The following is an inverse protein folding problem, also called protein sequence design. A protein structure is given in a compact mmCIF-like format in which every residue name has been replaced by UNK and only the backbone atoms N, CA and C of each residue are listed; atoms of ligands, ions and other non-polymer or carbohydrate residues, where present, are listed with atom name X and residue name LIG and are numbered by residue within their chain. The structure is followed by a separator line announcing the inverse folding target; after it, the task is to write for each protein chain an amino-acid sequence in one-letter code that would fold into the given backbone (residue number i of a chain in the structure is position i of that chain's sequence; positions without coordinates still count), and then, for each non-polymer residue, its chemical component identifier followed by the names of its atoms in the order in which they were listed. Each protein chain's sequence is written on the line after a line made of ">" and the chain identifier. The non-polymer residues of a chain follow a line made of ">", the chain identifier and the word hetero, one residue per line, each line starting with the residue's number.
data_IF_832092791337
#
_entry.id   IF_832092791337
#
_cell.length_a   1.000
_cell.length_b   1.000
_cell.length_c   1.000
_cell.angle_alpha   90.00
_cell.angle_beta   90.00
_cell.angle_gamma   90.00
#
_symmetry.space_group_name_H-M   'P 1'
#
loop_
_entity.id
_entity.type
_entity.pdbx_description
1 polymer ?
#
# COMPACT_ATOMS: atom_id res chain seq x y z
N UNK A 1 -10.19 3.24 1.25
CA UNK A 1 -10.53 1.53 1.46
C UNK A 1 -11.82 1.63 0.54
N UNK A 2 -12.84 1.59 0.96
CA UNK A 2 -13.94 1.08 0.63
C UNK A 2 -13.84 0.81 -1.28
N UNK A 3 -13.82 2.16 -1.74
CA UNK A 3 -13.65 2.48 -3.05
C UNK A 3 -12.90 1.58 -3.83
N UNK A 4 -11.56 1.45 -3.22
CA UNK A 4 -10.69 0.49 -3.57
C UNK A 4 -10.87 -1.25 -3.57
N UNK A 5 -11.50 -1.32 -2.73
CA UNK A 5 -12.34 -2.81 -2.57
C UNK A 5 -13.47 -3.24 -3.47
N UNK A 6 -14.34 -2.21 -3.76
CA UNK A 6 -15.08 -1.78 -4.73
C UNK A 6 -14.41 -2.30 -6.56
N UNK A 7 -13.66 -1.41 -6.32
CA UNK A 7 -12.61 -1.10 -8.11
C UNK A 7 -12.05 -2.27 -7.97
N UNK A 8 -11.52 -3.20 -7.13
CA UNK A 8 -10.82 -5.24 -6.67
C UNK A 8 -12.25 -5.70 -7.48
N UNK A 9 -12.96 -5.58 -6.68
CA UNK A 9 -14.21 -6.56 -6.94
C UNK A 9 -14.42 -6.86 -8.70
N UNK A 10 -14.78 -5.08 -9.24
CA UNK A 10 -15.32 -4.58 -10.44
C UNK A 10 -13.93 -4.94 -11.51
N UNK A 11 -12.95 -4.55 -10.98
CA UNK A 11 -11.52 -6.21 -11.69
C UNK A 11 -11.50 -7.19 -12.10
N UNK A 12 -12.20 -7.85 -11.07
CA UNK A 12 -12.60 -9.64 -11.09
C UNK A 12 -11.50 -9.91 -10.24
N UNK A 13 -10.63 -9.64 -9.09
CA UNK A 13 -9.97 -9.79 -8.47
C UNK A 13 -10.84 -10.20 -6.89
N UNK A 14 -10.52 -11.09 -6.54
CA UNK A 14 -10.97 -11.75 -5.05
C UNK A 14 -10.67 -10.35 -3.96
N UNK A 15 -11.57 -9.46 -3.03
CA UNK A 15 -11.82 -9.05 -2.22
C UNK A 15 -10.27 -9.32 -1.44
N UNK A 16 -10.86 -10.73 -0.94
CA UNK A 16 -10.40 -11.32 0.49
C UNK A 16 -9.20 -11.51 -0.04
N UNK A 17 -8.41 -11.78 -1.15
CA UNK A 17 -7.19 -12.35 -1.67
C UNK A 17 -5.97 -10.95 -1.60
N UNK A 18 -6.88 -9.85 -1.62
CA UNK A 18 -6.22 -8.81 -1.90
C UNK A 18 -6.38 -7.37 -0.59
N UNK A 19 -7.52 -7.91 0.37
CA UNK A 19 -7.35 -6.68 1.41
C UNK A 19 -7.78 -7.73 2.32
N UNK A 20 -6.98 -8.76 3.07
CA UNK A 20 -7.29 -9.61 3.84
C UNK A 20 -7.41 -8.88 5.32
N UNK A 21 -8.88 -9.11 5.76
CA UNK A 21 -9.03 -8.92 7.06
C UNK A 21 -8.39 -9.47 8.13
N UNK A 22 -7.32 -9.18 9.17
CA UNK A 22 -6.87 -9.44 10.09
C UNK A 22 -6.99 -8.89 11.66
N UNK A 23 -7.60 -9.32 12.49
CA UNK A 23 -7.86 -9.07 14.04
C UNK A 23 -7.04 -9.44 14.86
N UNK A 24 -6.13 -7.49 15.42
CA UNK A 24 -5.21 -7.86 16.33
C UNK A 24 -6.02 -7.89 17.48
N UNK A 25 -6.16 -8.35 18.68
CA UNK A 25 -6.17 -8.16 20.16
C UNK A 25 -5.16 -7.10 20.98
N UNK A 26 -5.27 -6.03 20.88
CA UNK A 26 -4.29 -5.20 21.90
C UNK A 26 -5.06 -5.37 23.33
N UNK A 27 -4.22 -5.28 23.94
CA UNK A 27 -4.15 -5.06 25.53
C UNK A 27 -4.04 -3.54 25.75
N UNK A 28 -5.23 -3.17 25.89
CA UNK A 28 -5.23 -1.30 26.13
C UNK A 28 -6.27 -1.22 28.06
N UNK A 29 -4.82 -1.34 28.73
CA UNK A 29 -5.21 -1.51 30.19
C UNK A 29 -6.46 -2.77 30.50
N UNK A 30 -7.39 -2.54 31.13
CA UNK A 30 -8.51 -3.41 31.56
C UNK A 30 -9.59 -3.22 30.46
N UNK A 31 -9.54 -3.26 29.55
CA UNK A 31 -10.14 -3.60 28.24
C UNK A 31 -9.13 -3.90 27.13
N UNK A 32 -9.69 -5.64 26.30
CA UNK A 32 -9.58 -6.11 24.87
C UNK A 32 -10.16 -5.30 24.07
N UNK A 33 -9.73 -4.79 22.92
CA UNK A 33 -11.12 -4.50 22.00
C UNK A 33 -10.45 -4.67 20.75
N UNK A 34 -10.75 -5.87 19.86
CA UNK A 34 -10.48 -6.13 18.87
C UNK A 34 -9.97 -4.90 17.83
N UNK A 35 -9.10 -4.43 17.32
CA UNK A 35 -8.47 -3.67 16.03
C UNK A 35 -8.64 -4.45 15.05
N UNK A 36 -9.43 -3.94 13.83
CA UNK A 36 -9.42 -4.42 12.61
C UNK A 36 -7.95 -3.59 11.87
N UNK A 37 -7.56 -4.68 11.48
CA UNK A 37 -6.45 -4.57 10.53
C UNK A 37 -6.32 -5.20 9.50
N UNK A 38 -5.12 -5.06 7.86
CA UNK A 38 -5.57 -5.82 6.80
C UNK A 38 -4.34 -6.05 6.39
N UNK A 39 -4.22 -7.34 5.69
CA UNK A 39 -2.71 -7.63 5.08
C UNK A 39 -3.40 -7.49 3.58
N UNK A 40 -2.29 -6.72 2.97
CA UNK A 40 -2.82 -6.02 1.81
C UNK A 40 -1.94 -6.69 0.66
N UNK A 41 -2.06 -6.98 -0.27
CA UNK A 41 -1.46 -7.81 -1.31
C UNK A 41 -0.69 -5.89 -1.97
N UNK A 42 -0.02 -5.86 -2.78
CA UNK A 42 0.61 -5.37 -3.98
C UNK A 42 -0.46 -4.49 -4.36
N UNK A 43 -1.19 -5.11 -5.46
CA UNK A 43 -2.54 -4.75 -5.93
C UNK A 43 -3.57 -4.10 -5.33
N UNK A 44 -4.30 -4.62 -4.33
CA UNK A 44 -5.19 -3.68 -3.17
C UNK A 44 -3.96 -1.93 -2.49
N UNK A 45 -2.34 -2.27 -2.47
CA UNK A 45 -1.82 -0.96 -2.53
C UNK A 45 -2.25 0.34 -3.52
N UNK A 46 -2.06 -0.50 -4.36
CA UNK A 46 -2.44 0.06 -5.57
C UNK A 46 -3.95 0.73 -6.19
N UNK A 47 -4.75 -0.16 -6.03
CA UNK A 47 -6.23 0.44 -5.90
C UNK A 47 -6.18 1.49 -5.00
N UNK A 48 -5.77 1.29 -3.26
CA UNK A 48 -5.63 2.53 -2.78
C UNK A 48 -5.48 3.79 -3.44
N UNK A 49 -4.22 3.58 -3.76
CA UNK A 49 -3.74 5.22 -4.30
C UNK A 49 -4.60 5.35 -5.64
N UNK A 50 -4.86 4.60 -6.68
CA UNK A 50 -5.75 5.08 -7.75
C UNK A 50 -7.17 5.26 -7.14
N UNK A 51 -7.75 5.02 -6.20
CA UNK A 51 -8.68 5.37 -5.70
C UNK A 51 -8.53 6.22 -4.66
N UNK A 52 -7.64 6.49 -4.26
CA UNK A 52 -7.49 7.92 -3.08
C UNK A 52 -7.78 9.12 -3.42
N UNK A 53 -7.37 10.36 -2.42
CA UNK A 53 -7.66 11.62 -2.58
C UNK A 53 -6.77 12.58 -3.35
N UNK A 54 -6.40 12.64 -4.66
CA UNK A 54 -5.37 13.61 -5.12
C UNK A 54 -5.00 14.80 -5.13
N UNK A 55 -5.83 15.45 -4.09
CA UNK A 55 -5.10 16.58 -3.10
C UNK A 55 -3.86 16.14 -2.34
N UNK A 56 -3.72 14.95 -1.96
CA UNK A 56 -2.85 14.61 -0.50
C UNK A 56 -1.29 14.25 -2.11
N UNK A 57 -0.66 14.72 -1.89
CA UNK A 57 0.76 14.63 -2.67
C UNK A 57 0.92 13.20 -2.55
N UNK A 58 1.14 12.36 -1.70
CA UNK A 58 1.62 10.83 -2.18
C UNK A 58 0.43 10.39 -2.71
N UNK A 59 -0.63 10.52 -3.15
CA UNK A 59 -1.37 9.80 -4.08
C UNK A 59 -1.26 10.20 -5.35
N UNK A 60 -1.41 11.63 -5.62
CA UNK A 60 -1.05 12.64 -6.70
C UNK A 60 0.14 11.88 -7.70
N UNK A 61 1.20 11.88 -6.71
CA UNK A 61 2.78 10.63 -7.32
C UNK A 61 2.62 9.82 -7.63
N UNK A 62 1.88 8.72 -6.89
CA UNK A 62 1.72 7.57 -7.08
C UNK A 62 0.48 7.28 -8.31
N UNK A 63 -0.73 7.94 -8.58
CA UNK A 63 -1.36 8.22 -9.71
C UNK A 63 -0.54 8.71 -10.70
N UNK A 64 0.87 9.17 -11.11
CA UNK A 64 1.03 9.49 -11.95
C UNK A 64 2.39 8.90 -12.37
N UNK A 65 3.40 8.67 -11.55
CA UNK A 65 4.67 8.11 -11.45
C UNK A 65 5.07 6.27 -11.62
N UNK A 66 4.08 5.81 -11.91
CA UNK A 66 4.04 4.19 -11.61
C UNK A 66 4.78 4.02 -10.54
N UNK A 67 4.70 4.28 -9.75
CA UNK A 67 5.55 3.83 -8.67
C UNK A 67 6.00 2.77 -7.80
N UNK A 68 4.00 1.90 -7.74
CA UNK A 68 4.34 0.30 -7.69
C UNK A 68 4.79 -0.54 -8.42
N UNK A 69 5.10 -0.09 -9.55
CA UNK A 69 5.91 -0.93 -10.33
C UNK A 69 7.35 -1.03 -10.59
N UNK A 70 8.08 0.46 -9.34
CA UNK A 70 9.66 -0.36 -9.07
C UNK A 70 9.81 -0.37 -7.09
N UNK A 71 8.65 -0.16 -6.76
CA UNK A 71 8.85 -0.64 -5.58
C UNK A 71 7.65 -1.56 -4.93
N UNK A 72 7.98 -2.00 -3.80
CA UNK A 72 7.33 -3.04 -2.98
C UNK A 72 5.96 -2.52 -2.34
N UNK A 73 5.37 -2.86 -1.76
CA UNK A 73 3.81 -2.41 -0.96
C UNK A 73 4.43 -1.64 0.45
N UNK A 74 5.84 -2.52 1.26
CA UNK A 74 5.92 -2.11 2.32
C UNK A 74 7.20 -1.10 2.20
N UNK A 75 7.71 -1.27 0.84
CA UNK A 75 8.84 0.17 0.41
C UNK A 75 7.90 1.26 0.56
N UNK A 76 6.44 1.19 -0.39
CA UNK A 76 6.04 2.42 -0.71
C UNK A 76 5.58 2.90 1.00
N UNK A 77 4.96 1.90 1.58
CA UNK A 77 4.30 2.59 2.74
C UNK A 77 5.30 3.14 3.74
N UNK A 78 6.53 2.71 4.10
CA UNK A 78 7.43 3.25 4.95
C UNK A 78 8.17 4.26 3.85
N UNK A 79 8.09 4.62 2.87
CA UNK A 79 8.29 6.03 1.55
C UNK A 79 7.24 7.00 1.97
N UNK A 80 5.99 6.63 2.06
CA UNK A 80 4.89 7.77 1.92
C UNK A 80 4.45 7.79 3.61
N UNK A 81 5.04 6.62 4.71
CA UNK A 81 4.77 7.45 6.42
C UNK A 81 6.14 8.59 6.31
N UNK A 82 7.29 8.29 5.76
CA UNK A 82 8.49 9.53 5.97
C UNK A 82 8.03 10.30 5.40
N UNK A 83 6.99 10.63 4.38
CA UNK A 83 6.90 11.55 3.44
C UNK A 83 5.93 12.55 4.18
N UNK A 84 5.04 11.95 4.58
CA UNK A 84 3.53 12.35 5.42
C UNK A 84 3.95 13.22 6.83
N UNK A 85 5.17 12.40 7.58
CA UNK A 85 5.25 12.93 8.77
C UNK A 85 6.37 13.96 8.75
N UNK A 86 7.43 13.54 7.87
CA UNK A 86 7.66 15.12 7.28
C UNK A 86 7.10 16.42 7.32
N UNK A 87 6.10 16.17 6.11
CA UNK A 87 5.05 17.18 5.98
C UNK A 87 4.36 18.02 7.05
N UNK A 88 3.90 16.43 7.64
CA UNK A 88 3.37 17.36 8.93
C UNK A 88 4.06 17.80 9.93
N UNK A 89 5.11 17.36 10.35
CA UNK A 89 6.49 18.21 11.42
C UNK A 89 6.65 20.14 10.21
N UNK A 90 6.74 19.89 9.21
CA UNK A 90 7.10 20.82 8.63
C UNK A 90 5.94 22.13 8.97
N UNK A 91 4.44 21.44 8.98
CA UNK A 91 3.71 22.56 9.30
C UNK A 91 3.38 22.78 10.87
N UNK A 92 3.87 21.64 11.66
CA UNK A 92 3.08 21.46 13.20
C UNK A 92 4.43 22.94 13.35
N UNK A 93 6.11 23.14 12.69
CA UNK A 93 6.82 23.41 13.73
C UNK A 93 7.40 24.75 12.85
N UNK A 94 6.50 25.31 11.35
CA UNK A 94 6.44 26.29 10.97
C UNK A 94 7.99 26.24 9.94
N UNK A 95 8.23 25.49 9.64
CA UNK A 95 9.74 25.13 8.86
C UNK A 95 9.45 26.17 7.88
N UNK A 96 10.57 27.02 7.87
CA UNK A 96 10.77 27.65 6.72
C UNK A 96 12.52 26.85 6.16
N UNK A 97 12.65 27.50 4.98
CA UNK A 97 14.22 27.45 4.38
C UNK A 97 14.20 25.46 4.06
N UNK A 98 15.04 25.51 2.97
CA UNK A 98 14.96 23.88 2.08
C UNK A 98 16.20 23.12 3.33
N UNK A 99 16.85 24.12 3.83
CA UNK A 99 18.04 23.54 4.66
C UNK A 99 17.42 22.44 6.06
N UNK A 100 16.43 22.96 6.73
CA UNK A 100 16.17 23.04 7.94
C UNK A 100 14.71 21.57 7.62
N UNK A 101 14.10 21.89 6.23
CA UNK A 101 13.54 21.11 5.89
C UNK A 101 14.06 19.80 5.47
N UNK A 102 15.11 19.63 4.42
CA UNK A 102 15.88 18.30 4.31
C UNK A 102 16.99 17.92 5.80
N UNK A 103 16.65 18.10 6.68
CA UNK A 103 17.38 18.06 8.31
C UNK A 103 16.56 17.21 8.77
N UNK A 104 14.72 18.02 8.63
CA UNK A 104 13.99 17.11 9.31
C UNK A 104 13.50 15.86 8.22
N UNK A 105 13.77 15.80 6.88
CA UNK A 105 13.11 14.85 6.45
C UNK A 105 14.17 13.74 6.91
N UNK A 106 15.52 13.80 6.83
CA UNK A 106 16.56 13.21 7.31
C UNK A 106 16.21 12.57 8.56
N UNK A 107 15.98 13.36 9.73
CA UNK A 107 15.48 13.00 10.79
C UNK A 107 14.52 11.96 11.16
N UNK A 108 13.58 12.42 10.57
CA UNK A 108 11.93 11.43 10.24
C UNK A 108 12.31 10.19 9.43
N UNK A 109 13.36 10.10 8.34
CA UNK A 109 13.47 8.86 7.78
C UNK A 109 14.59 8.04 8.67
N UNK A 110 15.42 8.56 9.43
CA UNK A 110 16.17 7.85 10.41
C UNK A 110 15.48 7.42 11.54
N UNK A 111 14.14 7.73 11.97
CA UNK A 111 13.06 7.35 13.08
C UNK A 111 12.67 6.00 12.32
N UNK A 112 11.73 6.52 11.31
CA UNK A 112 11.30 5.03 10.40
C UNK A 112 12.26 3.87 10.27
N UNK A 113 13.16 4.23 9.88
CA UNK A 113 14.23 2.78 9.69
C UNK A 113 14.55 2.16 10.94
N UNK A 114 14.60 3.31 11.86
CA UNK A 114 14.95 2.76 13.59
C UNK A 114 13.72 1.83 13.96
N UNK A 115 12.77 2.33 13.31
CA UNK A 115 11.51 1.49 14.27
C UNK A 115 11.18 -0.09 13.48
N UNK A 116 11.58 0.50 12.15
CA UNK A 116 11.56 -1.12 11.22
C UNK A 116 12.32 -2.21 11.79
N UNK A 117 13.83 -1.61 11.81
CA UNK A 117 15.00 -2.49 12.40
C UNK A 117 14.78 -3.10 13.52
N UNK A 118 14.09 -2.42 14.82
CA UNK A 118 13.65 -3.01 16.24
C UNK A 118 13.03 -4.07 15.93
N UNK A 119 11.72 -3.73 15.00
CA UNK A 119 11.00 -4.96 14.99
C UNK A 119 11.23 -6.00 13.83
N UNK A 120 12.48 -6.37 13.46
CA UNK A 120 12.67 -6.87 12.98
C UNK A 120 12.95 -6.76 11.72
N UNK A 121 12.27 -5.92 10.83
CA UNK A 121 11.76 -5.99 9.57
C UNK A 121 12.87 -5.53 8.61
N UNK A 122 13.01 -5.86 7.22
CA UNK A 122 13.58 -5.54 6.18
C UNK A 122 13.75 -3.83 5.83
N UNK A 123 15.07 -3.41 5.84
CA UNK A 123 15.34 -2.24 5.43
C UNK A 123 14.07 -1.66 3.88
N UNK A 124 13.50 -0.57 3.61
CA UNK A 124 13.07 0.05 2.99
C UNK A 124 14.04 -0.18 1.09
N UNK A 125 15.22 0.21 1.54
CA UNK A 125 16.13 0.48 0.01
C UNK A 125 16.82 -1.23 0.12
N UNK A 126 16.54 -1.90 1.20
CA UNK A 126 16.99 -3.51 0.67
C UNK A 126 16.23 -4.62 0.70
N UNK A 127 15.11 -3.88 0.15
CA UNK A 127 13.96 -4.39 -0.68
C UNK A 127 13.94 -4.68 -1.72
N UNK A 128 13.78 -6.00 -2.81
CA UNK A 128 13.73 -6.51 -3.71
C UNK A 128 12.73 -5.42 -4.43
N UNK A 129 13.62 -5.33 -5.66
CA UNK A 129 12.18 -4.59 -6.88
C UNK A 129 11.17 -5.63 -7.66
N UNK A 130 10.26 -5.41 -7.62
CA UNK A 130 9.38 -6.39 -7.75
C UNK A 130 9.11 -6.86 -9.61
N UNK A 131 9.36 -7.93 -9.38
CA UNK A 131 9.27 -8.73 -10.50
C UNK A 131 8.30 -8.61 -11.94
N UNK A 132 7.27 -7.93 -11.19
CA UNK A 132 5.85 -7.66 -12.44
C UNK A 132 5.71 -6.25 -12.16
N UNK A 133 5.59 -5.85 -13.42
CA UNK A 133 4.44 -4.48 -12.71
C UNK A 133 2.98 -4.66 -12.66
N UNK A 134 2.47 -3.95 -12.30
CA UNK A 134 1.12 -3.92 -11.47
C UNK A 134 -0.05 -3.87 -12.76
N UNK A 135 0.89 -3.38 -14.30
CA UNK A 135 0.00 -4.04 -15.63
C UNK A 135 0.07 -5.64 -15.85
N UNK A 136 1.05 -6.60 -15.38
CA UNK A 136 1.45 -7.71 -15.54
C UNK A 136 0.54 -8.34 -14.91
N UNK A 137 0.40 -7.73 -13.53
CA UNK A 137 -0.52 -9.00 -12.29
C UNK A 137 -2.12 -8.69 -13.18
N UNK A 138 -2.57 -7.19 -13.59
CA UNK A 138 -3.97 -7.05 -13.76
C UNK A 138 -4.16 -7.88 -14.96
N UNK A 139 -2.99 -8.11 -16.23
CA UNK A 139 -3.06 -8.88 -17.50
C UNK A 139 -3.40 -10.56 -16.96
N UNK A 140 -2.62 -11.00 -15.81
CA UNK A 140 -2.71 -12.64 -15.73
C UNK A 140 -3.53 -12.88 -14.75
N UNK A 141 -4.72 -11.67 -13.97
CA UNK A 141 -5.82 -12.13 -13.54
C UNK A 141 -6.90 -11.89 -14.49
N UNK A 142 -6.86 -10.78 -15.40
CA UNK A 142 -7.80 -10.72 -16.33
C UNK A 142 -7.63 -12.21 -17.43
N UNK A 143 -6.65 -13.06 -17.73
CA UNK A 143 -6.77 -14.33 -18.64
C UNK A 143 -7.01 -15.37 -17.41
N UNK A 144 -6.91 -15.35 -16.51
CA UNK A 144 -7.26 -16.35 -15.32
C UNK A 144 -8.77 -16.19 -15.30
N UNK A 145 -9.40 -15.25 -15.48
CA UNK A 145 -10.60 -15.51 -15.08
C UNK A 145 -11.56 -15.77 -16.65
N UNK A 146 -10.86 -14.93 -17.71
CA UNK A 146 -11.42 -15.53 -19.24
C UNK A 146 -11.37 -17.25 -19.20
N UNK A 147 -10.09 -17.95 -18.78
CA UNK A 147 -9.95 -19.29 -18.75
C UNK A 147 -11.26 -20.10 -17.76
N UNK A 148 -11.39 -19.30 -16.73
CA UNK A 148 -12.63 -20.08 -15.84
C UNK A 148 -13.93 -19.71 -15.97
N UNK A 149 -14.20 -18.94 -17.14
CA UNK A 149 -15.18 -18.39 -17.61
C UNK A 149 -15.59 -19.75 -19.27
N UNK A 150 -14.48 -19.93 -19.61
CA UNK A 150 -14.64 -20.99 -20.78
C UNK A 150 -14.38 -22.46 -20.17
N UNK A 151 -13.81 -22.37 -19.03
CA UNK A 151 -14.10 -23.76 -18.50
C UNK A 151 -15.47 -24.31 -18.24
N UNK A 152 -15.88 -22.91 -17.32
CA UNK A 152 -17.65 -23.09 -16.70
C UNK A 152 -18.30 -22.91 -17.93
N UNK A 153 -18.38 -22.42 -19.11
CA UNK A 153 -19.65 -22.72 -20.21
C UNK A 153 -19.10 -24.10 -20.59
N UNK A 154 -18.26 -24.78 -20.72
CA UNK A 154 -17.69 -25.85 -21.58
C UNK A 154 -18.86 -26.89 -20.26
N UNK A 155 -18.33 -26.71 -18.90
CA UNK A 155 -19.40 -27.66 -17.66
C UNK A 155 -21.26 -27.29 -17.79
N UNK A 156 -21.46 -26.53 -18.24
CA UNK A 156 -22.99 -25.90 -18.67
C UNK A 156 -23.63 -26.25 -19.90
N UNK A 157 -22.88 -27.46 -21.12
CA UNK A 157 -23.21 -27.05 -22.29
C UNK A 157 -23.35 -29.16 -22.87
N UNK A 158 -22.88 -29.51 -21.62
CA UNK A 158 -22.53 -31.19 -21.49
C UNK A 158 -23.77 -31.39 -20.24
#
# INVERSE_FOLDING_TARGET
>A
MGRAMIACENSGHSVLDDFAEVSKIVDAGATSKPIKDYELSRYACYLIVQNGDPRKEVIALGQTQKILDYMGSTELIANLFRISQTEEKLRKDRVEGAENATSIHYNVGKEVRTAIKKIGGTMPEDLPTPEKSIQQIEQEQMARLKAKAKKGKILLDE
#
